data_IF_970935208890
#
_entry.id   IF_970935208890
#
_cell.length_a   1.000
_cell.length_b   1.000
_cell.length_c   1.000
_cell.angle_alpha   90.00
_cell.angle_beta   90.00
_cell.angle_gamma   90.00
#
_symmetry.space_group_name_H-M   'P 1'
#
loop_
_entity.id
_entity.type
_entity.pdbx_description
1 polymer ?
#
# COMPACT_ATOMS: atom_id res chain seq x y z
N UNK A 1 30.89 5.60 8.17
CA UNK A 1 29.60 5.13 6.83
C UNK A 1 30.86 5.10 5.46
N UNK A 2 30.50 3.55 5.50
CA UNK A 2 30.94 3.00 4.20
C UNK A 2 30.17 3.59 3.41
N UNK A 3 31.39 3.73 2.13
CA UNK A 3 31.34 4.52 0.54
C UNK A 3 30.68 3.29 0.10
N UNK A 4 29.73 3.56 -0.46
CA UNK A 4 28.62 2.45 -1.52
C UNK A 4 29.91 2.46 -2.72
N UNK A 5 29.80 1.35 -3.39
CA UNK A 5 30.83 1.42 -4.18
C UNK A 5 29.92 1.54 -5.57
N UNK A 6 30.77 2.31 -6.65
CA UNK A 6 30.10 2.76 -8.07
C UNK A 6 28.75 1.62 -8.60
N UNK A 7 29.40 0.39 -8.46
CA UNK A 7 28.43 -0.82 -8.82
C UNK A 7 27.08 -0.82 -8.66
N UNK A 8 27.19 -0.37 -7.23
CA UNK A 8 25.82 -0.50 -6.02
C UNK A 8 24.86 0.65 -6.16
N UNK A 9 26.03 1.97 -6.61
CA UNK A 9 24.95 3.10 -6.94
C UNK A 9 24.25 2.73 -8.52
N UNK A 10 24.90 2.35 -9.46
CA UNK A 10 24.15 1.71 -10.46
C UNK A 10 23.10 0.83 -10.36
N UNK A 11 23.33 -0.20 -9.58
CA UNK A 11 22.63 -0.82 -9.48
C UNK A 11 21.13 -0.37 -8.38
N UNK A 12 21.36 0.76 -7.56
CA UNK A 12 20.38 1.69 -7.11
C UNK A 12 19.53 2.51 -7.86
N UNK A 13 20.54 3.09 -8.72
CA UNK A 13 19.20 3.90 -9.66
C UNK A 13 18.62 3.06 -10.74
N UNK A 14 19.52 1.85 -11.13
CA UNK A 14 18.55 0.98 -12.07
C UNK A 14 17.46 0.59 -11.33
N UNK A 15 16.93 -0.23 -10.75
CA UNK A 15 16.14 -0.32 -9.88
C UNK A 15 14.99 0.93 -9.95
N UNK A 16 15.39 2.16 -9.32
CA UNK A 16 14.88 3.24 -9.11
C UNK A 16 14.27 3.49 -10.56
N UNK A 17 15.06 4.04 -11.41
CA UNK A 17 14.37 4.20 -12.88
C UNK A 17 13.10 3.00 -13.12
N UNK A 18 13.42 1.83 -12.93
CA UNK A 18 12.34 1.32 -13.24
C UNK A 18 11.34 0.48 -12.72
N UNK A 19 11.23 1.33 -11.31
CA UNK A 19 10.48 1.40 -10.48
C UNK A 19 9.43 2.63 -10.92
N UNK A 20 10.03 4.02 -10.66
CA UNK A 20 9.51 5.50 -11.09
C UNK A 20 8.82 5.05 -12.83
N UNK A 21 9.13 4.36 -14.03
CA UNK A 21 8.53 3.76 -15.02
C UNK A 21 7.92 3.05 -15.16
N UNK A 22 7.40 2.49 -13.95
CA UNK A 22 6.38 1.08 -14.11
C UNK A 22 5.58 2.34 -13.49
N UNK A 23 5.53 3.29 -12.50
CA UNK A 23 4.45 3.75 -11.89
C UNK A 23 3.64 4.74 -13.05
N UNK A 24 4.84 5.32 -14.18
CA UNK A 24 4.13 5.89 -14.94
C UNK A 24 3.06 5.52 -15.27
N UNK A 25 4.07 4.11 -16.67
CA UNK A 25 2.82 3.29 -16.87
C UNK A 25 1.47 2.82 -16.36
N UNK A 26 1.32 2.03 -14.65
CA UNK A 26 0.80 2.11 -14.57
C UNK A 26 -0.52 2.91 -14.28
N UNK A 27 -0.36 4.46 -14.22
CA UNK A 27 -1.02 5.36 -13.89
C UNK A 27 -1.48 5.48 -15.44
N UNK A 28 -0.46 5.59 -16.40
CA UNK A 28 -1.47 6.30 -17.34
C UNK A 28 -2.18 4.88 -18.67
N UNK A 29 -1.68 3.45 -17.85
CA UNK A 29 -2.58 2.50 -18.61
C UNK A 29 -3.07 1.47 -17.76
N UNK A 30 -2.75 1.69 -16.58
CA UNK A 30 -3.27 0.43 -15.55
C UNK A 30 -2.89 -0.06 -15.67
N UNK A 31 -2.66 -1.43 -14.48
CA UNK A 31 -1.62 -2.09 -14.13
C UNK A 31 -1.90 -3.78 -15.23
N UNK A 32 -3.17 -3.70 -15.58
CA UNK A 32 -3.26 -5.11 -16.39
C UNK A 32 -2.68 -4.65 -17.31
N UNK A 33 -3.34 -3.48 -18.47
CA UNK A 33 -3.07 -3.15 -19.49
C UNK A 33 -1.33 -2.73 -19.62
N UNK A 34 -0.45 -3.01 -19.02
CA UNK A 34 1.30 -2.59 -18.46
C UNK A 34 1.49 -3.41 -18.84
N UNK A 35 2.48 -3.97 -19.60
CA UNK A 35 3.56 -5.35 -19.48
C UNK A 35 4.96 -4.85 -19.30
N UNK A 36 5.69 -5.99 -18.32
CA UNK A 36 7.52 -5.68 -17.92
C UNK A 36 8.22 -5.52 -19.20
N UNK A 37 7.37 -5.35 -20.77
CA UNK A 37 8.18 -5.13 -22.10
C UNK A 37 8.13 -3.38 -22.12
N UNK A 38 6.61 -3.06 -21.90
CA UNK A 38 6.51 -1.48 -21.95
C UNK A 38 7.24 -1.15 -20.48
N UNK A 39 7.52 -1.21 -19.87
CA UNK A 39 8.35 -0.81 -18.61
C UNK A 39 9.54 -0.63 -19.27
N UNK A 40 10.14 -1.54 -19.57
CA UNK A 40 11.72 -1.84 -19.67
C UNK A 40 11.91 -0.79 -20.94
N UNK A 41 10.80 -0.68 -21.85
CA UNK A 41 11.36 0.24 -23.34
C UNK A 41 10.71 1.40 -22.86
N UNK A 42 10.46 1.48 -21.87
CA UNK A 42 9.76 2.99 -21.65
C UNK A 42 11.51 3.83 -20.22
N UNK A 43 11.79 2.46 -19.67
CA UNK A 43 13.09 2.97 -18.98
C UNK A 43 14.27 2.96 -20.16
N UNK A 44 14.41 2.69 -21.44
CA UNK A 44 15.36 2.86 -22.26
C UNK A 44 16.20 1.50 -21.72
N UNK A 45 15.80 0.76 -21.61
CA UNK A 45 16.70 -0.64 -20.49
C UNK A 45 16.52 -2.01 -20.83
N UNK A 46 17.38 -2.88 -21.56
CA UNK A 46 16.96 -3.92 -22.01
C UNK A 46 15.61 -5.09 -21.11
N UNK A 47 15.18 -5.81 -21.47
CA UNK A 47 14.32 -6.85 -20.65
C UNK A 47 14.75 -7.48 -19.60
N UNK A 48 15.20 -8.10 -20.05
CA UNK A 48 16.97 -8.68 -18.82
C UNK A 48 17.42 -8.01 -17.81
N UNK A 49 17.38 -6.88 -17.60
CA UNK A 49 17.75 -5.94 -16.64
C UNK A 49 16.42 -5.96 -15.75
N UNK A 50 15.44 -6.58 -15.97
CA UNK A 50 13.90 -6.15 -15.27
C UNK A 50 14.33 -7.34 -14.10
N UNK A 51 14.96 -8.57 -14.66
CA UNK A 51 14.25 -10.11 -14.16
C UNK A 51 16.03 -9.61 -13.10
N UNK A 52 16.88 -8.76 -13.03
CA UNK A 52 18.36 -8.89 -11.96
C UNK A 52 17.60 -8.17 -11.04
N UNK A 53 16.12 -7.57 -10.62
CA UNK A 53 15.67 -6.77 -9.87
C UNK A 53 14.40 -7.36 -9.17
N UNK A 54 13.67 -8.03 -10.01
CA UNK A 54 12.01 -8.74 -9.77
C UNK A 54 11.70 -9.43 -10.87
N UNK A 55 11.03 -10.93 -9.83
CA UNK A 55 11.32 -11.86 -10.66
C UNK A 55 9.38 -12.02 -11.36
N UNK A 56 8.97 -10.71 -11.22
CA UNK A 56 7.46 -10.40 -11.80
C UNK A 56 6.85 -9.47 -11.67
N UNK A 57 5.80 -8.97 -12.50
CA UNK A 57 5.05 -7.59 -12.44
C UNK A 57 4.66 -7.02 -11.16
N UNK A 58 4.05 -8.53 -10.39
CA UNK A 58 3.51 -8.15 -9.25
C UNK A 58 4.19 -8.30 -8.09
N UNK A 59 5.82 -8.62 -8.14
CA UNK A 59 6.44 -8.37 -7.40
C UNK A 59 7.02 -6.69 -7.08
N UNK A 60 6.98 -6.51 -8.50
CA UNK A 60 7.54 -5.34 -8.81
C UNK A 60 5.92 -4.17 -7.78
N UNK A 61 4.95 -4.43 -8.03
CA UNK A 61 3.48 -3.73 -7.84
C UNK A 61 3.93 -3.95 -5.98
N UNK A 62 4.19 -5.35 -5.68
CA UNK A 62 4.41 -5.69 -3.79
C UNK A 62 5.26 -4.62 -2.78
N UNK A 63 6.22 -4.45 -4.14
CA UNK A 63 7.92 -3.73 -3.32
C UNK A 63 7.21 -1.80 -3.58
N UNK A 64 6.58 -1.70 -4.42
CA UNK A 64 5.76 -0.26 -4.95
C UNK A 64 5.31 0.01 -3.52
N UNK A 65 4.04 -0.92 -3.12
CA UNK A 65 3.21 -0.73 -1.97
C UNK A 65 3.28 -0.82 -0.61
N UNK A 66 4.94 -1.73 -0.62
CA UNK A 66 5.75 -1.58 0.39
C UNK A 66 6.50 -0.15 1.32
N UNK A 67 6.85 0.48 -0.14
CA UNK A 67 7.09 1.91 -0.06
C UNK A 67 5.92 2.80 0.19
N UNK A 68 5.19 2.48 0.04
CA UNK A 68 4.43 3.36 0.92
C UNK A 68 3.38 2.94 1.87
N UNK A 69 3.83 1.63 2.53
CA UNK A 69 3.54 1.55 3.89
C UNK A 69 4.52 2.20 4.90
N UNK A 70 5.78 2.00 4.61
CA UNK A 70 7.00 2.60 5.25
C UNK A 70 6.56 3.66 5.68
N UNK A 71 6.33 4.72 4.22
CA UNK A 71 5.69 6.20 4.65
C UNK A 71 4.83 6.58 5.20
N UNK A 72 3.84 5.62 5.37
CA UNK A 72 2.87 5.54 6.19
C UNK A 72 3.25 5.63 7.77
N UNK A 73 3.79 4.55 7.88
CA UNK A 73 4.61 3.41 9.21
C UNK A 73 5.39 5.20 10.03
N UNK A 74 6.23 5.48 8.69
CA UNK A 74 7.04 6.54 9.28
C UNK A 74 5.97 7.96 9.68
N UNK A 75 4.79 8.53 9.05
CA UNK A 75 3.90 9.11 9.52
C UNK A 75 3.30 9.33 10.93
N UNK A 76 2.99 7.50 10.82
CA UNK A 76 1.94 7.29 12.11
C UNK A 76 3.32 7.38 13.52
N UNK A 77 4.59 7.17 13.63
CA UNK A 77 5.32 7.32 14.04
C UNK A 77 5.30 9.01 14.43
N UNK A 78 5.42 9.97 13.40
CA UNK A 78 5.66 11.04 13.77
C UNK A 78 4.57 11.84 14.78
N UNK A 79 2.72 11.56 14.11
CA UNK A 79 1.71 11.67 14.94
C UNK A 79 1.57 11.14 16.08
N UNK A 80 2.20 10.04 16.26
CA UNK A 80 2.16 9.55 17.80
C UNK A 80 3.14 10.58 18.61
N UNK A 81 4.27 11.00 18.11
CA UNK A 81 5.12 12.07 18.88
C UNK A 81 5.08 13.38 19.40
N UNK A 82 3.88 13.53 18.21
CA UNK A 82 3.55 15.01 18.41
C UNK A 82 2.27 14.46 19.52
N UNK A 83 1.75 13.09 20.43
CA UNK A 83 0.96 13.43 21.19
C UNK A 83 -0.73 14.09 20.81
N UNK A 84 -0.64 13.09 19.36
CA UNK A 84 -2.13 13.51 19.47
C UNK A 84 -3.02 12.49 19.60
N UNK A 85 -4.62 12.68 19.70
CA UNK A 85 -5.56 11.87 19.50
C UNK A 85 -5.52 10.66 18.66
N UNK A 86 -5.71 9.48 18.96
CA UNK A 86 -6.37 8.29 18.29
C UNK A 86 -7.06 8.50 17.29
N UNK A 87 -8.27 9.32 17.63
CA UNK A 87 -9.22 9.68 16.55
C UNK A 87 -8.04 10.75 15.31
N UNK A 88 -7.72 11.66 16.24
CA UNK A 88 -6.71 12.40 14.95
C UNK A 88 -6.06 11.76 14.31
N UNK A 89 -5.22 10.90 15.07
CA UNK A 89 -4.32 9.88 14.30
C UNK A 89 -4.93 9.16 13.36
N UNK A 90 -5.88 8.61 13.60
CA UNK A 90 -6.56 7.43 12.08
C UNK A 90 -7.05 8.33 10.91
N UNK A 91 -7.70 9.36 11.64
CA UNK A 91 -8.36 10.49 10.65
C UNK A 91 -6.76 11.10 9.68
N UNK A 92 -6.29 11.25 10.12
CA UNK A 92 -4.75 12.02 9.37
C UNK A 92 -4.51 10.32 8.72
N UNK A 93 -4.18 9.06 8.86
CA UNK A 93 -3.46 7.93 8.19
C UNK A 93 -5.02 8.07 7.46
N UNK A 94 -6.23 7.79 7.15
CA UNK A 94 -7.18 7.53 6.38
C UNK A 94 -6.98 8.56 5.25
N UNK A 95 -7.02 9.97 5.61
CA UNK A 95 -6.82 10.54 4.65
C UNK A 95 -5.71 10.50 3.54
N UNK A 96 -4.33 10.66 4.54
CA UNK A 96 -3.05 10.32 3.72
C UNK A 96 -3.20 9.19 3.14
N UNK A 97 -3.81 7.94 3.37
CA UNK A 97 -3.68 6.51 2.67
C UNK A 97 -5.12 6.88 1.40
N UNK A 98 -5.86 8.02 1.75
CA UNK A 98 -6.62 8.16 0.54
C UNK A 98 -6.19 9.19 -0.76
N UNK A 99 -4.87 9.82 0.07
CA UNK A 99 -4.24 11.17 -1.05
C UNK A 99 -3.16 10.06 -2.18
N UNK A 100 -2.94 8.73 -1.13
CA UNK A 100 -1.62 8.12 -1.93
C UNK A 100 -2.50 7.00 -3.15
N UNK A 101 -3.69 7.01 -2.74
CA UNK A 101 -4.30 6.11 -3.52
C UNK A 101 -4.94 6.93 -4.74
N UNK A 102 -5.39 7.82 -4.49
CA UNK A 102 -6.02 9.36 -5.36
C UNK A 102 -4.79 9.36 -6.53
N UNK A 103 -3.54 9.73 -5.94
CA UNK A 103 -2.14 10.05 -6.98
C UNK A 103 -1.58 8.62 -7.39
N UNK A 104 -1.94 7.84 -6.98
CA UNK A 104 -1.48 6.49 -7.37
C UNK A 104 -2.84 5.75 -7.90
N UNK A 105 -3.04 5.91 -9.37
CA UNK A 105 -4.18 4.99 -9.84
C UNK A 105 -4.18 3.58 -9.87
N UNK A 106 -3.01 3.03 -9.58
CA UNK A 106 -2.25 1.72 -9.91
C UNK A 106 -2.43 0.81 -8.54
N UNK A 107 -2.73 1.62 -7.47
CA UNK A 107 -2.67 1.14 -5.51
C UNK A 107 -4.02 0.78 -5.75
N UNK A 108 -4.75 1.43 -6.10
CA UNK A 108 -6.75 0.89 -5.89
C UNK A 108 -6.75 -0.50 -5.85
N UNK A 109 -6.48 -1.16 -7.18
CA UNK A 109 -6.84 -2.26 -7.69
C UNK A 109 -5.93 -3.62 -6.45
N UNK A 110 -5.26 -3.00 -5.97
CA UNK A 110 -4.63 -4.11 -5.21
C UNK A 110 -4.74 -3.49 -3.91
N UNK A 111 -5.04 -2.41 -3.66
CA UNK A 111 -5.83 -1.99 -1.92
C UNK A 111 -6.98 -3.12 -2.09
N UNK A 112 -8.32 -2.81 -2.96
CA UNK A 112 -9.56 -4.09 -3.52
C UNK A 112 -9.29 -5.16 -3.29
N UNK A 113 -7.71 -5.71 -3.70
CA UNK A 113 -7.62 -7.33 -3.76
C UNK A 113 -6.68 -7.84 -2.76
N UNK A 114 -6.47 -6.83 -1.72
CA UNK A 114 -5.75 -7.02 -0.45
C UNK A 114 -6.58 -7.97 0.50
N UNK A 115 -7.61 -7.23 0.10
CA UNK A 115 -9.19 -8.27 1.33
C UNK A 115 -9.67 -9.46 0.66
N UNK A 116 -9.24 -9.90 -0.53
CA UNK A 116 -9.79 -10.95 -0.95
C UNK A 116 -8.86 -12.51 -0.40
N UNK A 117 -9.90 -13.35 0.64
CA UNK A 117 -9.03 -14.25 1.31
C UNK A 117 -8.04 -15.14 -0.09
N UNK A 118 -6.76 -15.04 0.33
CA UNK A 118 -5.66 -16.11 -0.55
C UNK A 118 -6.09 -17.56 -1.19
N UNK A 119 -7.63 -18.26 -1.72
CA UNK A 119 -7.70 -18.93 -1.98
C UNK A 119 -7.56 -19.69 -3.47
N UNK A 120 -7.44 -19.00 -4.36
CA UNK A 120 -6.65 -19.19 -5.12
C UNK A 120 -5.11 -18.39 -6.09
N UNK A 121 -4.20 -18.32 -5.52
CA UNK A 121 -2.88 -18.44 -5.97
C UNK A 121 -2.73 -19.58 -6.07
N UNK A 122 -2.92 -19.96 -8.17
CA UNK A 122 -2.78 -21.18 -9.17
C UNK A 122 -1.45 -22.21 -8.78
N UNK A 123 -1.28 -22.96 -8.78
CA UNK A 123 -0.35 -23.60 -8.61
C UNK A 123 0.69 -23.94 -9.65
N UNK A 124 0.73 -23.13 -10.83
CA UNK A 124 1.44 -22.58 -11.50
C UNK A 124 3.29 -22.13 -11.74
N UNK A 125 3.73 -21.83 -10.27
CA UNK A 125 5.21 -21.49 -9.66
C UNK A 125 5.60 -22.25 -9.11
N UNK A 126 5.86 -23.34 -9.40
CA UNK A 126 6.89 -24.38 -9.13
C UNK A 126 7.90 -24.28 -10.78
N UNK A 127 8.70 -24.11 -10.29
CA UNK A 127 10.00 -24.80 -11.50
C UNK A 127 11.02 -23.01 -12.25
N UNK A 128 11.93 -23.06 -10.85
CA UNK A 128 13.56 -22.48 -11.20
C UNK A 128 13.99 -21.77 -10.05
N UNK A 129 14.76 -22.63 -9.50
CA UNK A 129 15.73 -21.84 -8.60
C UNK A 129 16.94 -21.55 -9.37
N UNK A 130 16.51 -19.78 -9.48
CA UNK A 130 18.27 -19.59 -9.69
C UNK A 130 19.04 -18.82 -8.63
N UNK A 131 19.98 -19.00 -8.23
CA UNK A 131 20.90 -18.62 -7.18
C UNK A 131 21.30 -17.19 -7.83
N UNK A 132 20.36 -16.42 -7.15
CA UNK A 132 20.60 -14.65 -6.68
C UNK A 132 20.67 -14.42 -5.36
N UNK A 133 21.76 -13.79 -5.08
CA UNK A 133 22.14 -13.71 -3.35
C UNK A 133 21.46 -12.15 -3.08
N UNK A 134 20.09 -12.35 -3.11
CA UNK A 134 18.74 -11.89 -2.89
C UNK A 134 17.71 -12.67 -1.78
N UNK A 135 18.42 -12.15 -0.78
CA UNK A 135 17.12 -12.75 0.91
C UNK A 135 15.90 -12.70 -0.16
N UNK A 136 15.63 -14.08 0.29
CA UNK A 136 14.26 -14.59 -0.56
C UNK A 136 13.16 -13.22 0.09
N UNK A 137 12.49 -12.89 -0.79
CA UNK A 137 11.44 -12.12 -0.68
C UNK A 137 10.25 -12.81 0.17
N UNK A 138 9.94 -13.28 1.61
CA UNK A 138 8.93 -13.97 1.68
C UNK A 138 7.30 -12.89 1.14
N UNK A 139 6.46 -13.60 0.68
CA UNK A 139 5.21 -13.00 0.24
C UNK A 139 4.90 -12.77 1.74
N UNK A 140 5.06 -11.57 2.20
CA UNK A 140 4.00 -10.89 3.23
C UNK A 140 3.04 -10.54 2.25
N UNK A 141 1.61 -10.64 2.29
CA UNK A 141 1.02 -9.92 1.54
C UNK A 141 0.69 -8.46 2.13
N UNK A 142 0.52 -7.48 1.29
CA UNK A 142 0.89 -6.11 2.00
C UNK A 142 -0.34 -5.90 2.21
N UNK A 143 -1.74 -6.18 2.43
CA UNK A 143 -2.67 -6.32 2.92
C UNK A 143 -2.49 -6.51 4.70
N UNK A 144 -2.10 -7.43 4.66
CA UNK A 144 -1.83 -7.90 6.32
C UNK A 144 -1.02 -6.56 7.01
N UNK A 145 0.10 -6.45 6.57
CA UNK A 145 1.03 -4.84 7.26
C UNK A 145 -0.01 -3.79 7.59
N UNK A 146 -0.77 -3.52 6.48
CA UNK A 146 -1.15 -2.26 6.34
C UNK A 146 -2.66 -2.34 7.34
N UNK A 147 -3.22 -3.24 7.24
CA UNK A 147 -4.50 -3.71 8.30
C UNK A 147 -3.75 -3.92 9.57
N UNK A 148 -2.75 -4.70 9.90
CA UNK A 148 -1.94 -4.47 11.14
C UNK A 148 -1.78 -2.96 11.56
N UNK A 149 -1.59 -2.55 11.17
CA UNK A 149 -0.77 -0.78 11.65
C UNK A 149 -2.82 -0.43 12.35
N UNK A 150 -3.92 -0.33 11.28
CA UNK A 150 -5.08 0.10 11.78
C UNK A 150 -5.36 -0.66 13.05
N UNK A 151 -5.39 -1.85 12.81
CA UNK A 151 -6.14 -2.45 14.25
C UNK A 151 -5.33 -1.79 15.48
N UNK A 152 -4.15 -2.14 15.29
CA UNK A 152 -3.12 -1.73 16.60
C UNK A 152 -3.84 -0.12 16.84
N UNK A 153 -3.66 0.63 15.86
CA UNK A 153 -3.93 2.10 15.86
C UNK A 153 -4.91 2.04 16.97
N UNK A 154 -6.36 1.23 16.49
CA UNK A 154 -8.20 0.95 16.83
C UNK A 154 -7.75 0.05 18.15
N UNK A 155 -7.14 -0.43 18.37
CA UNK A 155 -6.76 -1.41 20.07
C UNK A 155 -6.51 -0.23 20.69
N UNK A 156 -5.23 0.23 20.59
CA UNK A 156 -5.02 1.28 21.26
C UNK A 156 -5.76 2.56 21.58
N UNK A 157 -6.59 2.77 20.73
CA UNK A 157 -8.13 3.91 20.82
C UNK A 157 -8.77 3.69 22.09
N UNK A 158 -9.07 1.97 21.59
CA UNK A 158 -10.40 1.13 22.62
C UNK A 158 -9.44 1.44 24.23
N UNK A 159 -8.39 0.87 24.56
CA UNK A 159 -7.60 0.48 25.52
C UNK A 159 -7.02 2.31 26.43
N UNK A 160 -7.47 3.28 25.60
CA UNK A 160 -6.74 4.30 26.04
C UNK A 160 -8.76 5.43 26.25
N UNK A 161 -9.76 4.50 25.97
CA UNK A 161 -10.96 4.84 26.43
C UNK A 161 -11.78 5.87 25.16
N UNK A 162 -10.74 6.56 23.99
CA UNK A 162 -11.30 7.52 23.44
C UNK A 162 -12.00 6.50 22.04
N UNK A 163 -11.98 5.12 22.07
CA UNK A 163 -13.26 4.48 21.14
C UNK A 163 -13.54 3.27 21.87
N UNK A 164 -15.19 3.70 21.46
CA UNK A 164 -16.31 2.61 22.50
C UNK A 164 -15.44 1.20 22.14
N UNK A 165 -15.73 0.21 23.08
CA UNK A 165 -15.48 -1.30 23.37
C UNK A 165 -16.62 -2.39 23.32
N UNK A 166 -17.62 -1.89 22.97
CA UNK A 166 -18.83 -2.43 22.77
C UNK A 166 -18.86 -3.40 21.19
N UNK A 167 -18.06 -2.55 20.29
CA UNK A 167 -17.50 -3.53 18.92
C UNK A 167 -16.20 -3.70 18.76
N UNK A 168 -15.75 -4.75 18.77
CA UNK A 168 -14.61 -5.66 18.02
C UNK A 168 -13.66 -4.41 17.30
N UNK A 169 -12.19 -4.46 17.90
CA UNK A 169 -11.16 -3.53 16.55
C UNK A 169 -11.24 -3.82 15.83
N UNK A 170 -11.47 -5.51 14.82
CA UNK A 170 -11.54 -6.00 13.89
C UNK A 170 -12.60 -5.15 13.29
N UNK A 171 -13.65 -5.38 13.28
CA UNK A 171 -15.21 -5.08 12.74
C UNK A 171 -14.50 -3.42 12.26
N UNK A 172 -14.18 -2.23 13.32
CA UNK A 172 -13.82 -1.22 13.04
C UNK A 172 -13.09 -0.92 12.56
N UNK A 173 -11.91 -2.11 12.16
CA UNK A 173 -10.58 -1.63 11.04
C UNK A 173 -11.25 -1.91 9.94
N UNK A 174 -12.51 -3.46 9.69
CA UNK A 174 -12.85 -3.65 8.25
C UNK A 174 -13.47 -2.67 7.98
N UNK A 175 -14.27 -1.59 8.78
CA UNK A 175 -15.31 -0.72 8.14
C UNK A 175 -14.31 0.52 7.66
N UNK A 176 -12.86 0.97 7.87
CA UNK A 176 -12.10 1.28 7.42
C UNK A 176 -11.53 0.85 5.88
N UNK A 177 -11.61 -0.51 5.73
CA UNK A 177 -11.06 -1.49 4.97
C UNK A 177 -12.29 -0.93 3.20
N UNK A 178 -13.66 -1.43 3.93
CA UNK A 178 -14.83 -0.84 3.11
C UNK A 178 -15.32 1.01 2.85
N UNK A 179 -14.51 1.48 3.34
CA UNK A 179 -14.43 2.83 3.07
C UNK A 179 -13.68 3.26 1.99
N UNK A 180 -12.83 2.70 1.70
CA UNK A 180 -11.93 2.54 0.29
C UNK A 180 -12.44 2.26 -0.40
N UNK A 181 -13.23 0.78 -0.66
CA UNK A 181 -14.06 0.03 -1.18
C UNK A 181 -15.30 0.94 -2.19
N UNK A 182 -16.12 1.46 -1.10
CA UNK A 182 -17.70 2.37 -1.08
C UNK A 182 -16.89 3.49 -2.00
N UNK A 183 -15.78 4.75 -1.77
CA UNK A 183 -15.69 5.47 -2.43
C UNK A 183 -14.86 5.60 -4.09
N UNK A 184 -14.32 4.01 -4.42
CA UNK A 184 -13.67 3.92 -5.53
C UNK A 184 -15.22 3.38 -6.62
N UNK A 185 -16.07 2.71 -5.54
CA UNK A 185 -17.20 2.00 -6.75
C UNK A 185 -18.18 3.06 -6.49
N UNK A 186 -17.99 4.40 -6.05
CA UNK A 186 -19.23 5.58 -5.91
C UNK A 186 -19.58 5.78 -7.03
N UNK A 187 -20.96 6.55 -7.17
CA UNK A 187 -21.92 6.73 -7.84
C UNK A 187 -21.67 8.08 -7.81
N UNK A 188 -21.52 8.79 -6.45
CA UNK A 188 -22.00 10.39 -6.32
C UNK A 188 -20.97 11.01 -6.93
N UNK A 189 -21.35 12.32 -7.61
CA UNK A 189 -20.34 13.46 -8.26
C UNK A 189 -19.67 13.85 -6.97
N UNK A 190 -18.84 13.78 -6.64
CA UNK A 190 -17.86 13.54 -5.61
C UNK A 190 -16.31 13.35 -6.10
N UNK A 191 -15.28 13.85 -5.68
CA UNK A 191 -13.80 12.85 -5.84
C UNK A 191 -13.82 12.16 -4.99
N UNK A 192 -12.43 11.34 -5.05
CA UNK A 192 -12.32 10.09 -4.38
C UNK A 192 -11.98 10.63 -2.71
N UNK A 193 -11.49 11.66 -2.65
CA UNK A 193 -10.74 12.37 -1.52
C UNK A 193 -12.09 12.82 -0.48
N UNK A 194 -13.26 13.44 -1.31
CA UNK A 194 -14.58 14.67 -0.82
C UNK A 194 -15.27 13.01 0.07
N UNK A 195 -14.87 11.79 -1.05
CA UNK A 195 -16.15 10.86 -0.51
C UNK A 195 -15.42 9.87 0.85
N UNK A 196 -14.63 9.49 0.59
CA UNK A 196 -13.79 9.47 2.03
C UNK A 196 -13.65 9.74 2.86
N UNK A 197 -13.80 11.64 2.62
CA UNK A 197 -13.79 12.52 4.08
C UNK A 197 -15.23 12.34 4.63
N UNK A 198 -16.29 12.64 3.91
CA UNK A 198 -17.32 12.20 4.54
C UNK A 198 -17.89 10.92 5.02
N UNK A 199 -17.46 10.06 4.13
CA UNK A 199 -17.92 8.49 5.47
C UNK A 199 -17.02 8.47 6.54
N UNK A 200 -15.33 8.98 6.18
CA UNK A 200 -14.14 8.91 7.81
C UNK A 200 -15.07 9.60 8.92
N UNK A 201 -15.53 10.77 8.48
CA UNK A 201 -16.36 11.25 9.80
C UNK A 201 -17.54 10.37 9.97
N UNK A 202 -18.44 10.21 9.76
CA UNK A 202 -19.58 9.31 10.06
C UNK A 202 -18.81 8.03 10.74
N UNK A 203 -17.72 7.75 10.22
CA UNK A 203 -17.14 6.51 11.04
C UNK A 203 -16.56 6.92 12.30
N UNK A 204 -15.86 7.96 12.33
CA UNK A 204 -14.86 8.52 13.49
C UNK A 204 -16.35 9.11 14.95
N UNK A 205 -17.17 9.48 14.36
CA UNK A 205 -18.19 10.01 15.27
C UNK A 205 -19.06 9.10 15.70
N UNK A 206 -19.13 7.56 15.22
CA UNK A 206 -19.52 6.62 15.80
C UNK A 206 -18.96 5.82 16.76
N UNK A 207 -17.67 5.63 16.49
CA UNK A 207 -16.52 5.03 17.39
C UNK A 207 -16.32 5.89 18.62
N UNK A 208 -15.83 6.79 18.50
CA UNK A 208 -15.27 7.88 19.60
C UNK A 208 -16.29 8.06 20.53
N UNK A 209 -15.56 7.67 21.91
CA UNK A 209 -16.65 7.64 22.96
C UNK A 209 -16.95 8.78 23.37
N UNK A 210 -18.09 9.76 24.24
CA UNK A 210 -18.56 10.50 24.41
C UNK A 210 -18.59 11.33 25.74
#
# INVERSE_FOLDING_TARGET
MAEISKREQKKLLAKQTIMETAIEQFVQRGFQATSIADIMKAAHMGLGTFYNYFDSKDQLLHYLLDNLAVQLQQRLQHLTAEQKSKAEILREMVLMTAQLVDSNKYVLPLFLSAGARPEQASEEAKGKEKDCDLEPYEHRGHGPAFMAMFLQLVQEGQTSGEFRQDVSAEIITEMFHSLFQAAAFSSLPLSFEENITMKLRLIIDGICTK
#
